data_IF_116140056604
#
_entry.id   IF_116140056604
#
_cell.length_a   1.000
_cell.length_b   1.000
_cell.length_c   1.000
_cell.angle_alpha   90.00
_cell.angle_beta   90.00
_cell.angle_gamma   90.00
#
_symmetry.space_group_name_H-M   'P 1'
#
loop_
_entity.id
_entity.type
_entity.pdbx_description
1 polymer ?
2 non-polymer ?
3 water ?
#
# COMPACT_ATOMS: atom_id res chain seq x y z
N UNK A 1 -17.23 14.70 -8.78
CA UNK A 1 -15.82 14.84 -8.78
C UNK A 1 -15.53 16.28 -9.08
N UNK A 2 -15.22 17.04 -8.08
CA UNK A 2 -14.99 18.44 -8.29
C UNK A 2 -13.53 18.78 -8.62
N UNK A 3 -12.66 17.83 -8.47
CA UNK A 3 -11.22 18.07 -8.61
C UNK A 3 -10.69 17.33 -9.85
N UNK A 4 -9.45 17.63 -10.23
CA UNK A 4 -8.85 17.08 -11.46
C UNK A 4 -7.48 16.51 -11.09
N UNK A 5 -7.10 15.40 -11.75
CA UNK A 5 -5.80 14.76 -11.56
C UNK A 5 -4.84 15.15 -12.68
N UNK A 6 -3.58 15.41 -12.32
CA UNK A 6 -2.50 15.55 -13.30
C UNK A 6 -1.73 14.23 -13.42
N UNK A 7 -1.48 13.79 -14.67
CA UNK A 7 -0.77 12.56 -14.99
C UNK A 7 0.67 12.89 -15.41
N UNK A 8 1.65 12.33 -14.71
CA UNK A 8 3.05 12.61 -14.93
C UNK A 8 3.68 11.30 -15.41
N UNK A 9 4.42 11.35 -16.54
CA UNK A 9 4.88 10.09 -17.15
C UNK A 9 5.99 10.37 -18.14
N UNK A 10 6.68 9.29 -18.51
CA UNK A 10 7.67 9.29 -19.59
C UNK A 10 6.95 9.11 -20.92
N UNK A 11 7.37 9.87 -21.95
CA UNK A 11 6.55 9.93 -23.16
C UNK A 11 6.42 8.60 -23.87
N UNK A 12 7.38 7.69 -23.69
CA UNK A 12 7.27 6.37 -24.32
C UNK A 12 6.12 5.56 -23.76
N UNK A 13 5.61 5.90 -22.58
CA UNK A 13 4.42 5.30 -22.01
C UNK A 13 3.11 6.02 -22.38
N UNK A 14 3.15 7.02 -23.28
CA UNK A 14 1.95 7.80 -23.60
C UNK A 14 0.77 6.91 -24.00
N UNK A 15 1.01 5.94 -24.89
CA UNK A 15 -0.08 5.07 -25.34
C UNK A 15 -0.86 4.48 -24.18
N UNK A 16 -0.13 3.88 -23.22
CA UNK A 16 -0.82 3.20 -22.12
C UNK A 16 -1.45 4.24 -21.19
N UNK A 17 -0.75 5.35 -20.98
CA UNK A 17 -1.32 6.39 -20.14
C UNK A 17 -2.56 7.00 -20.78
N UNK A 18 -2.58 7.09 -22.13
CA UNK A 18 -3.80 7.62 -22.77
C UNK A 18 -4.99 6.70 -22.53
N UNK A 19 -4.74 5.39 -22.49
CA UNK A 19 -5.85 4.46 -22.25
C UNK A 19 -6.32 4.55 -20.81
N UNK A 20 -5.39 4.78 -19.89
CA UNK A 20 -5.82 4.97 -18.50
C UNK A 20 -6.72 6.19 -18.40
N UNK A 21 -6.26 7.30 -19.00
CA UNK A 21 -7.03 8.53 -18.96
C UNK A 21 -8.38 8.31 -19.61
N UNK A 22 -8.40 7.63 -20.76
CA UNK A 22 -9.67 7.56 -21.46
C UNK A 22 -10.68 6.76 -20.64
N UNK A 23 -10.19 5.67 -20.02
CA UNK A 23 -11.05 4.87 -19.15
C UNK A 23 -11.57 5.70 -18.00
N UNK A 24 -10.68 6.50 -17.41
CA UNK A 24 -11.07 7.27 -16.24
C UNK A 24 -12.12 8.30 -16.60
N UNK A 25 -12.04 8.88 -17.82
CA UNK A 25 -13.00 9.96 -18.04
C UNK A 25 -14.27 9.46 -18.68
N UNK A 26 -14.30 8.20 -19.14
CA UNK A 26 -15.50 7.67 -19.78
C UNK A 26 -16.46 7.22 -18.68
N UNK A 27 -17.62 7.86 -18.51
CA UNK A 27 -18.47 7.54 -17.35
C UNK A 27 -18.99 6.11 -17.33
N UNK A 28 -19.10 5.45 -18.48
CA UNK A 28 -19.57 4.07 -18.55
C UNK A 28 -18.49 3.04 -18.28
N UNK A 29 -17.24 3.45 -18.23
CA UNK A 29 -16.17 2.56 -17.79
C UNK A 29 -16.01 2.77 -16.30
N UNK A 30 -16.55 1.86 -15.51
CA UNK A 30 -16.66 2.11 -14.08
C UNK A 30 -15.42 1.73 -13.28
N UNK A 31 -14.51 0.92 -13.83
CA UNK A 31 -13.31 0.53 -13.12
C UNK A 31 -12.38 1.68 -12.80
N UNK A 32 -12.42 2.74 -13.60
CA UNK A 32 -11.71 3.99 -13.31
C UNK A 32 -12.66 5.15 -13.53
N UNK A 33 -12.69 6.08 -12.58
CA UNK A 33 -13.66 7.16 -12.63
C UNK A 33 -13.18 8.38 -11.87
N UNK A 34 -12.63 9.32 -12.60
CA UNK A 34 -12.15 10.58 -12.06
C UNK A 34 -11.82 11.48 -13.25
N UNK A 35 -11.67 12.78 -12.97
CA UNK A 35 -11.31 13.77 -14.00
C UNK A 35 -9.80 13.82 -14.17
N UNK A 36 -9.36 14.02 -15.42
CA UNK A 36 -7.93 14.05 -15.76
C UNK A 36 -7.65 15.26 -16.65
N UNK A 37 -6.61 16.01 -16.31
CA UNK A 37 -6.20 17.16 -17.11
C UNK A 37 -5.64 16.71 -18.45
N UNK A 38 -5.90 17.49 -19.50
CA UNK A 38 -5.35 17.15 -20.83
C UNK A 38 -3.85 16.88 -20.70
N UNK A 39 -3.37 15.78 -21.31
CA UNK A 39 -1.99 15.39 -21.06
C UNK A 39 -1.03 16.37 -21.72
N UNK A 40 0.06 16.69 -21.05
CA UNK A 40 1.10 17.48 -21.68
C UNK A 40 1.79 16.63 -22.75
N UNK A 41 2.24 17.29 -23.81
CA UNK A 41 3.17 16.70 -24.77
C UNK A 41 4.55 17.28 -24.48
N UNK A 42 5.43 16.46 -23.91
CA UNK A 42 6.77 16.85 -23.56
C UNK A 42 7.69 16.70 -24.75
N UNK A 43 8.88 17.30 -24.62
CA UNK A 43 9.92 17.21 -25.63
C UNK A 43 11.28 17.22 -24.95
N UNK A 44 12.32 16.92 -25.74
CA UNK A 44 13.67 16.76 -25.22
C UNK A 44 14.27 18.10 -24.85
N UNK A 45 14.40 18.38 -23.55
CA UNK A 45 15.08 19.56 -23.05
C UNK A 45 15.55 19.32 -21.62
N UNK A 46 16.75 19.82 -21.28
CA UNK A 46 17.19 19.81 -19.88
C UNK A 46 17.11 21.19 -19.23
N UNK A 47 16.45 22.16 -19.87
CA UNK A 47 16.34 23.52 -19.34
C UNK A 47 15.26 23.53 -18.23
N UNK A 48 15.69 23.67 -16.97
CA UNK A 48 14.72 23.64 -15.88
C UNK A 48 13.69 24.77 -16.02
N UNK A 49 14.10 25.94 -16.48
CA UNK A 49 13.15 27.06 -16.54
C UNK A 49 12.09 26.82 -17.61
N UNK A 50 12.49 26.27 -18.75
CA UNK A 50 11.53 25.86 -19.77
C UNK A 50 10.58 24.78 -19.25
N UNK A 51 11.11 23.75 -18.60
CA UNK A 51 10.22 22.67 -18.15
C UNK A 51 9.21 23.22 -17.14
N UNK A 52 9.69 24.03 -16.18
CA UNK A 52 8.81 24.57 -15.15
C UNK A 52 7.71 25.46 -15.76
N UNK A 53 8.08 26.28 -16.75
CA UNK A 53 7.08 27.10 -17.41
C UNK A 53 6.10 26.23 -18.21
N UNK A 54 6.59 25.16 -18.83
CA UNK A 54 5.69 24.34 -19.65
C UNK A 54 4.66 23.60 -18.79
N UNK A 55 5.03 23.20 -17.58
CA UNK A 55 4.09 22.40 -16.77
C UNK A 55 3.22 23.24 -15.83
N UNK A 56 3.56 24.53 -15.60
CA UNK A 56 2.95 25.30 -14.53
C UNK A 56 1.42 25.36 -14.61
N UNK A 57 0.87 25.93 -15.67
CA UNK A 57 -0.58 26.10 -15.73
C UNK A 57 -1.31 24.77 -15.66
N UNK A 58 -0.78 23.75 -16.34
CA UNK A 58 -1.44 22.45 -16.36
C UNK A 58 -1.58 21.91 -14.95
N UNK A 59 -0.46 21.79 -14.27
CA UNK A 59 -0.52 21.32 -12.89
C UNK A 59 -1.44 22.20 -12.05
N UNK A 60 -1.45 23.51 -12.30
CA UNK A 60 -2.19 24.39 -11.40
C UNK A 60 -3.70 24.22 -11.57
N UNK A 61 -4.14 23.73 -12.73
CA UNK A 61 -5.56 23.37 -12.80
C UNK A 61 -5.90 22.00 -12.21
N UNK A 62 -5.05 21.44 -11.34
CA UNK A 62 -5.30 20.12 -10.77
C UNK A 62 -5.09 20.16 -9.27
N UNK A 63 -5.53 19.09 -8.63
CA UNK A 63 -5.51 19.00 -7.17
C UNK A 63 -4.54 17.95 -6.65
N UNK A 64 -3.99 17.14 -7.54
CA UNK A 64 -3.05 16.10 -7.15
C UNK A 64 -2.38 15.66 -8.43
N UNK A 65 -1.23 15.02 -8.27
CA UNK A 65 -0.42 14.50 -9.37
C UNK A 65 -0.20 13.00 -9.16
N UNK A 66 -0.36 12.22 -10.21
CA UNK A 66 -0.05 10.80 -10.12
C UNK A 66 1.08 10.52 -11.10
N UNK A 67 2.15 9.93 -10.60
CA UNK A 67 3.28 9.53 -11.45
C UNK A 67 3.12 8.08 -11.86
N UNK A 68 3.10 7.82 -13.17
CA UNK A 68 3.07 6.45 -13.64
C UNK A 68 4.49 5.97 -13.92
N UNK A 69 4.92 4.94 -13.17
CA UNK A 69 6.28 4.40 -13.24
C UNK A 69 6.33 3.23 -14.21
N UNK A 70 6.95 3.47 -15.38
CA UNK A 70 7.28 2.44 -16.34
C UNK A 70 8.74 2.11 -16.35
N UNK A 71 9.22 1.58 -17.48
CA UNK A 71 10.59 1.08 -17.50
C UNK A 71 11.62 2.20 -17.52
N UNK A 72 11.27 3.36 -18.05
CA UNK A 72 12.26 4.40 -18.26
C UNK A 72 11.87 5.72 -17.59
N UNK A 73 10.84 5.72 -16.74
CA UNK A 73 10.43 6.94 -16.05
C UNK A 73 11.55 7.52 -15.19
N UNK A 74 12.42 6.65 -14.67
CA UNK A 74 13.55 7.09 -13.85
C UNK A 74 14.51 8.01 -14.59
N UNK A 75 14.46 8.05 -15.93
CA UNK A 75 15.33 8.91 -16.74
C UNK A 75 14.73 10.26 -17.11
N UNK A 76 13.45 10.48 -16.85
CA UNK A 76 12.80 11.72 -17.26
C UNK A 76 13.39 12.94 -16.55
N UNK A 77 13.61 14.01 -17.31
CA UNK A 77 13.94 15.31 -16.73
C UNK A 77 12.72 16.11 -16.36
N UNK A 78 11.56 15.73 -16.88
CA UNK A 78 10.32 16.43 -16.62
C UNK A 78 9.65 15.96 -15.34
N UNK A 79 9.59 14.64 -15.14
CA UNK A 79 8.87 14.10 -13.98
C UNK A 79 9.38 14.71 -12.67
N UNK A 80 10.68 14.77 -12.40
CA UNK A 80 11.10 15.43 -11.14
C UNK A 80 10.53 16.84 -10.94
N UNK A 81 10.44 17.65 -12.01
CA UNK A 81 9.88 18.99 -11.85
C UNK A 81 8.38 18.94 -11.66
N UNK A 82 7.70 17.99 -12.32
CA UNK A 82 6.26 17.86 -12.10
C UNK A 82 5.98 17.45 -10.64
N UNK A 83 6.81 16.55 -10.11
CA UNK A 83 6.68 16.17 -8.70
C UNK A 83 6.96 17.37 -7.80
N UNK A 84 8.10 18.02 -7.98
CA UNK A 84 8.49 19.09 -7.07
C UNK A 84 7.51 20.27 -7.17
N UNK A 85 7.01 20.59 -8.38
CA UNK A 85 6.06 21.67 -8.51
C UNK A 85 4.78 21.36 -7.73
N UNK A 86 4.34 20.09 -7.78
CA UNK A 86 3.15 19.70 -7.05
C UNK A 86 3.35 19.84 -5.55
N UNK A 87 4.45 19.26 -5.06
CA UNK A 87 4.71 19.29 -3.62
C UNK A 87 4.87 20.69 -3.12
N UNK A 88 5.55 21.56 -3.89
CA UNK A 88 5.74 22.95 -3.47
C UNK A 88 4.42 23.71 -3.39
N UNK A 89 3.43 23.33 -4.21
CA UNK A 89 2.11 23.94 -4.07
C UNK A 89 1.29 23.33 -2.94
N UNK A 90 1.87 22.42 -2.16
CA UNK A 90 1.16 21.82 -1.04
C UNK A 90 0.19 20.74 -1.42
N UNK A 91 0.30 20.16 -2.66
CA UNK A 91 -0.59 19.14 -3.13
C UNK A 91 0.08 17.76 -3.04
N UNK A 92 -0.69 16.70 -2.98
CA UNK A 92 -0.11 15.35 -2.89
C UNK A 92 0.39 14.83 -4.22
N UNK A 93 1.44 14.01 -4.14
CA UNK A 93 1.94 13.23 -5.27
C UNK A 93 1.84 11.76 -4.90
N UNK A 94 1.14 10.97 -5.73
CA UNK A 94 1.09 9.52 -5.63
C UNK A 94 1.75 8.90 -6.85
N UNK A 95 2.12 7.63 -6.72
CA UNK A 95 2.82 6.96 -7.80
C UNK A 95 2.36 5.52 -7.86
N UNK A 96 2.25 4.99 -9.09
CA UNK A 96 1.82 3.60 -9.32
C UNK A 96 2.62 3.07 -10.51
N UNK A 97 2.96 1.79 -10.49
CA UNK A 97 3.60 1.15 -11.62
C UNK A 97 2.60 0.94 -12.74
N UNK A 98 3.06 1.05 -13.98
CA UNK A 98 2.22 0.63 -15.10
C UNK A 98 2.13 -0.89 -15.18
N UNK A 99 1.02 -1.39 -15.72
CA UNK A 99 0.79 -2.83 -15.77
C UNK A 99 1.92 -3.55 -16.49
N UNK A 100 2.37 -4.67 -15.94
CA UNK A 100 3.43 -5.51 -16.53
C UNK A 100 4.74 -4.76 -16.75
N UNK A 101 5.10 -3.87 -15.84
CA UNK A 101 6.39 -3.19 -15.91
C UNK A 101 7.09 -3.32 -14.56
N UNK A 102 8.41 -3.14 -14.55
CA UNK A 102 9.05 -3.20 -13.27
C UNK A 102 10.28 -2.28 -13.34
N UNK A 103 10.02 -0.98 -13.52
CA UNK A 103 11.11 -0.05 -13.72
C UNK A 103 11.77 0.38 -12.43
N UNK A 104 13.01 0.84 -12.58
CA UNK A 104 13.74 1.48 -11.49
C UNK A 104 12.90 2.62 -10.92
N UNK A 105 12.89 2.74 -9.60
CA UNK A 105 12.06 3.81 -9.03
C UNK A 105 12.72 5.16 -9.28
N UNK A 106 12.02 6.13 -9.85
CA UNK A 106 12.63 7.44 -10.11
C UNK A 106 13.15 8.07 -8.82
N UNK A 107 14.32 8.70 -8.93
CA UNK A 107 14.92 9.33 -7.76
C UNK A 107 14.01 10.38 -7.15
N UNK A 108 13.18 11.05 -7.95
CA UNK A 108 12.36 12.11 -7.36
C UNK A 108 11.25 11.55 -6.48
N UNK A 109 10.91 10.27 -6.66
CA UNK A 109 9.94 9.64 -5.76
C UNK A 109 10.62 9.15 -4.48
N UNK A 110 11.72 8.39 -4.64
CA UNK A 110 12.55 7.95 -3.51
C UNK A 110 12.90 9.09 -2.56
N UNK A 111 13.37 10.20 -3.15
CA UNK A 111 13.85 11.36 -2.39
C UNK A 111 12.79 11.96 -1.50
N UNK A 112 11.54 11.85 -1.90
CA UNK A 112 10.42 12.43 -1.18
C UNK A 112 9.62 11.38 -0.41
N UNK A 113 10.11 10.15 -0.33
CA UNK A 113 9.39 9.13 0.39
C UNK A 113 8.03 8.78 -0.19
N UNK A 114 7.88 8.87 -1.49
CA UNK A 114 6.61 8.59 -2.15
C UNK A 114 6.65 7.13 -2.56
N UNK A 115 5.75 6.33 -1.98
CA UNK A 115 5.68 4.91 -2.30
C UNK A 115 5.20 4.70 -3.72
N UNK A 116 5.78 3.71 -4.41
CA UNK A 116 5.33 3.36 -5.76
C UNK A 116 4.46 2.10 -5.62
N UNK A 117 3.14 2.27 -5.76
CA UNK A 117 2.22 1.14 -5.60
C UNK A 117 2.27 0.17 -6.78
N UNK A 118 2.02 -1.10 -6.49
CA UNK A 118 1.75 -2.09 -7.52
C UNK A 118 0.54 -1.69 -8.36
N UNK A 119 0.53 -2.11 -9.63
CA UNK A 119 -0.58 -1.78 -10.52
C UNK A 119 -1.88 -2.51 -10.15
N UNK A 120 -2.99 -1.78 -10.15
CA UNK A 120 -4.32 -2.36 -10.31
C UNK A 120 -5.25 -1.18 -10.54
N UNK A 121 -6.40 -1.43 -11.19
CA UNK A 121 -7.35 -0.33 -11.34
C UNK A 121 -7.91 0.11 -9.99
N UNK A 122 -8.14 -0.83 -9.06
CA UNK A 122 -8.69 -0.45 -7.76
C UNK A 122 -7.74 0.48 -7.02
N UNK A 123 -6.43 0.18 -7.08
CA UNK A 123 -5.43 1.03 -6.43
C UNK A 123 -5.33 2.41 -7.10
N UNK A 124 -5.30 2.47 -8.43
CA UNK A 124 -5.28 3.80 -9.08
C UNK A 124 -6.51 4.61 -8.68
N UNK A 125 -7.68 4.00 -8.67
CA UNK A 125 -8.89 4.73 -8.28
C UNK A 125 -8.75 5.28 -6.86
N UNK A 126 -8.13 4.51 -5.99
CA UNK A 126 -7.89 5.00 -4.63
C UNK A 126 -6.90 6.16 -4.64
N UNK A 127 -5.79 6.04 -5.38
CA UNK A 127 -4.80 7.12 -5.39
C UNK A 127 -5.40 8.39 -5.99
N UNK A 128 -6.35 8.21 -6.92
CA UNK A 128 -6.92 9.36 -7.61
C UNK A 128 -7.97 10.07 -6.77
N UNK A 129 -8.53 9.41 -5.75
CA UNK A 129 -9.62 10.01 -5.02
C UNK A 129 -9.40 10.16 -3.52
N UNK A 130 -8.47 9.43 -2.92
CA UNK A 130 -8.30 9.46 -1.48
C UNK A 130 -7.95 10.87 -1.00
N UNK A 131 -8.45 11.22 0.19
CA UNK A 131 -8.09 12.46 0.84
C UNK A 131 -7.21 12.23 2.06
N UNK A 132 -6.29 13.16 2.31
CA UNK A 132 -5.39 13.17 3.44
C UNK A 132 -6.00 14.00 4.58
N UNK A 133 -5.52 13.76 5.80
CA UNK A 133 -5.96 14.57 6.92
C UNK A 133 -5.22 15.89 6.91
N UNK A 134 -5.87 16.93 7.42
CA UNK A 134 -5.19 18.22 7.48
C UNK A 134 -3.92 18.11 8.32
N UNK A 135 -2.91 18.90 7.93
CA UNK A 135 -1.55 18.79 8.47
C UNK A 135 -0.96 17.42 8.16
N UNK A 136 -1.45 16.79 7.09
CA UNK A 136 -0.91 15.54 6.56
C UNK A 136 -1.19 15.48 5.07
N UNK B 3 -2.22 -28.14 12.97
CA UNK B 3 -1.58 -26.84 12.97
C UNK B 3 -2.50 -25.75 12.39
N UNK B 4 -2.80 -24.74 13.22
CA UNK B 4 -3.68 -23.63 12.85
C UNK B 4 -2.96 -22.34 13.20
N UNK B 5 -3.09 -21.34 12.32
CA UNK B 5 -2.40 -20.06 12.49
C UNK B 5 -3.35 -19.01 13.06
N UNK B 6 -2.88 -18.25 14.04
CA UNK B 6 -3.61 -17.09 14.54
C UNK B 6 -3.13 -15.83 13.81
N UNK B 7 -4.08 -15.04 13.29
CA UNK B 7 -3.81 -13.82 12.54
C UNK B 7 -4.02 -12.62 13.44
N UNK B 8 -2.95 -11.85 13.68
CA UNK B 8 -3.02 -10.69 14.57
C UNK B 8 -2.92 -9.43 13.71
N UNK B 9 -3.83 -8.48 13.90
CA UNK B 9 -3.83 -7.32 13.02
C UNK B 9 -4.62 -6.19 13.64
N UNK B 10 -4.41 -5.00 13.07
CA UNK B 10 -5.22 -3.82 13.31
C UNK B 10 -6.49 -3.88 12.46
N UNK B 11 -7.64 -3.56 13.05
CA UNK B 11 -8.92 -3.85 12.41
C UNK B 11 -9.09 -3.13 11.08
N UNK B 12 -8.47 -1.95 10.91
CA UNK B 12 -8.54 -1.24 9.62
C UNK B 12 -7.97 -2.08 8.47
N UNK B 13 -7.15 -3.07 8.76
CA UNK B 13 -6.60 -3.98 7.74
C UNK B 13 -7.45 -5.24 7.54
N UNK B 14 -8.62 -5.34 8.21
CA UNK B 14 -9.43 -6.57 8.12
C UNK B 14 -9.70 -6.99 6.67
N UNK B 15 -10.06 -6.01 5.83
CA UNK B 15 -10.35 -6.34 4.43
C UNK B 15 -9.24 -7.12 3.77
N UNK B 16 -8.01 -6.64 3.93
CA UNK B 16 -6.90 -7.33 3.25
C UNK B 16 -6.62 -8.64 3.95
N UNK B 17 -6.77 -8.64 5.28
CA UNK B 17 -6.41 -9.86 6.02
C UNK B 17 -7.42 -10.97 5.73
N UNK B 18 -8.71 -10.61 5.56
CA UNK B 18 -9.70 -11.60 5.14
C UNK B 18 -9.33 -12.23 3.81
N UNK B 19 -8.76 -11.43 2.91
CA UNK B 19 -8.33 -11.99 1.63
C UNK B 19 -7.17 -12.93 1.81
N UNK B 20 -6.23 -12.58 2.70
CA UNK B 20 -5.15 -13.52 2.96
C UNK B 20 -5.71 -14.83 3.53
N UNK B 21 -6.61 -14.73 4.51
CA UNK B 21 -7.13 -15.94 5.13
C UNK B 21 -7.93 -16.74 4.10
N UNK B 22 -8.68 -16.04 3.26
CA UNK B 22 -9.56 -16.77 2.35
C UNK B 22 -8.77 -17.58 1.35
N UNK B 23 -7.65 -16.99 0.86
CA UNK B 23 -6.76 -17.70 -0.06
C UNK B 23 -6.12 -18.88 0.64
N UNK B 24 -5.72 -18.69 1.89
CA UNK B 24 -4.96 -19.73 2.56
C UNK B 24 -5.81 -20.96 2.80
N UNK B 25 -7.08 -20.78 3.17
CA UNK B 25 -7.91 -21.92 3.52
C UNK B 25 -8.64 -22.49 2.32
N UNK B 26 -8.62 -21.81 1.18
CA UNK B 26 -9.22 -22.38 -0.03
C UNK B 26 -8.26 -23.41 -0.62
N UNK B 27 -8.62 -24.68 -0.66
CA UNK B 27 -7.63 -25.69 -1.11
C UNK B 27 -7.32 -25.57 -2.56
N UNK B 28 -8.15 -24.88 -3.34
CA UNK B 28 -7.91 -24.71 -4.76
C UNK B 28 -6.98 -23.53 -5.08
N UNK B 29 -6.70 -22.68 -4.09
CA UNK B 29 -5.73 -21.60 -4.24
C UNK B 29 -4.40 -22.05 -3.61
N UNK B 30 -3.37 -22.21 -4.44
CA UNK B 30 -2.17 -22.88 -3.97
C UNK B 30 -1.04 -21.95 -3.57
N UNK B 31 -1.16 -20.65 -3.84
CA UNK B 31 -0.09 -19.75 -3.43
C UNK B 31 -0.02 -19.52 -1.93
N UNK B 32 -1.11 -19.80 -1.22
CA UNK B 32 -1.12 -19.84 0.25
C UNK B 32 -1.94 -21.06 0.62
N UNK B 33 -1.42 -21.85 1.54
CA UNK B 33 -2.15 -23.07 1.89
C UNK B 33 -1.81 -23.42 3.33
N UNK B 34 -2.74 -23.08 4.22
CA UNK B 34 -2.59 -23.46 5.62
C UNK B 34 -3.92 -23.15 6.32
N UNK B 35 -4.08 -23.72 7.52
CA UNK B 35 -5.26 -23.52 8.36
C UNK B 35 -5.18 -22.23 9.18
N UNK B 36 -6.28 -21.50 9.27
CA UNK B 36 -6.33 -20.18 9.92
C UNK B 36 -7.53 -20.13 10.84
N UNK B 37 -7.31 -19.70 12.08
CA UNK B 37 -8.39 -19.57 13.06
C UNK B 37 -9.36 -18.46 12.69
N UNK B 38 -10.67 -18.68 12.97
CA UNK B 38 -11.67 -17.64 12.72
C UNK B 38 -11.16 -16.32 13.29
N UNK B 39 -11.21 -15.24 12.51
CA UNK B 39 -10.60 -13.97 12.93
C UNK B 39 -11.35 -13.41 14.13
N UNK B 40 -10.61 -12.82 15.07
CA UNK B 40 -11.27 -12.06 16.12
C UNK B 40 -11.94 -10.82 15.54
N UNK B 41 -12.98 -10.34 16.23
CA UNK B 41 -13.59 -9.05 15.94
C UNK B 41 -13.32 -8.16 17.14
N UNK B 42 -12.26 -7.36 17.04
CA UNK B 42 -11.71 -6.55 18.12
C UNK B 42 -12.59 -5.30 18.32
N UNK B 43 -12.52 -4.70 19.53
CA UNK B 43 -13.23 -3.46 19.80
C UNK B 43 -12.34 -2.49 20.58
N UNK B 44 -12.74 -1.22 20.63
CA UNK B 44 -11.87 -0.20 21.20
C UNK B 44 -11.85 -0.31 22.73
N UNK B 45 -10.70 -0.65 23.28
CA UNK B 45 -10.51 -0.68 24.72
C UNK B 45 -9.00 -0.64 24.98
N UNK B 46 -8.62 -0.06 26.10
CA UNK B 46 -7.22 -0.08 26.53
C UNK B 46 -7.05 -0.94 27.77
N UNK B 47 -8.09 -1.66 28.16
CA UNK B 47 -8.11 -2.45 29.38
C UNK B 47 -7.42 -3.78 29.10
N UNK B 48 -6.19 -3.93 29.61
CA UNK B 48 -5.41 -5.14 29.33
C UNK B 48 -6.12 -6.40 29.81
N UNK B 49 -6.92 -6.31 30.88
CA UNK B 49 -7.63 -7.50 31.36
C UNK B 49 -8.73 -7.91 30.41
N UNK B 50 -9.43 -6.95 29.84
CA UNK B 50 -10.48 -7.21 28.85
C UNK B 50 -9.87 -7.81 27.60
N UNK B 51 -8.73 -7.24 27.17
CA UNK B 51 -8.08 -7.72 25.96
C UNK B 51 -7.57 -9.15 26.15
N UNK B 52 -6.81 -9.39 27.23
CA UNK B 52 -6.29 -10.74 27.46
C UNK B 52 -7.43 -11.74 27.54
N UNK B 53 -8.54 -11.36 28.14
CA UNK B 53 -9.66 -12.27 28.21
C UNK B 53 -10.23 -12.56 26.83
N UNK B 54 -10.36 -11.51 26.00
CA UNK B 54 -10.97 -11.65 24.68
C UNK B 54 -10.13 -12.49 23.72
N UNK B 55 -8.81 -12.54 23.92
CA UNK B 55 -7.96 -13.23 22.94
C UNK B 55 -7.53 -14.63 23.39
N UNK B 56 -7.68 -14.94 24.67
CA UNK B 56 -7.10 -16.18 25.21
C UNK B 56 -7.60 -17.45 24.48
N UNK B 57 -8.92 -17.65 24.37
CA UNK B 57 -9.43 -18.91 23.84
C UNK B 57 -9.04 -19.08 22.38
N UNK B 58 -9.10 -17.98 21.64
CA UNK B 58 -8.83 -18.04 20.21
C UNK B 58 -7.38 -18.42 19.99
N UNK B 59 -6.46 -17.74 20.70
CA UNK B 59 -5.06 -18.05 20.53
C UNK B 59 -4.74 -19.45 21.00
N UNK B 60 -5.42 -19.94 22.05
CA UNK B 60 -5.19 -21.31 22.51
C UNK B 60 -5.54 -22.31 21.44
N UNK B 61 -6.46 -21.98 20.55
CA UNK B 61 -6.69 -22.96 19.51
C UNK B 61 -5.74 -22.94 18.33
N UNK B 62 -4.52 -22.42 18.50
CA UNK B 62 -3.60 -22.22 17.39
C UNK B 62 -2.18 -22.61 17.80
N UNK B 63 -1.30 -22.81 16.81
CA UNK B 63 0.05 -23.24 17.10
C UNK B 63 1.11 -22.20 16.81
N UNK B 64 0.74 -21.07 16.21
CA UNK B 64 1.67 -19.99 15.98
C UNK B 64 0.82 -18.77 15.66
N UNK B 65 1.42 -17.59 15.81
CA UNK B 65 0.73 -16.34 15.55
C UNK B 65 1.50 -15.57 14.49
N UNK B 66 0.80 -15.02 13.48
CA UNK B 66 1.47 -14.13 12.54
C UNK B 66 0.86 -12.74 12.70
N UNK B 67 1.71 -11.72 12.87
CA UNK B 67 1.29 -10.33 12.96
C UNK B 67 1.40 -9.69 11.59
N UNK B 68 0.33 -9.08 11.12
CA UNK B 68 0.32 -8.43 9.82
C UNK B 68 0.52 -6.94 10.07
N UNK B 69 1.64 -6.41 9.60
CA UNK B 69 2.07 -5.05 9.91
C UNK B 69 1.62 -4.15 8.76
N UNK B 70 0.60 -3.37 9.05
CA UNK B 70 0.11 -2.34 8.16
C UNK B 70 0.56 -0.96 8.59
N UNK B 71 -0.20 0.04 8.14
CA UNK B 71 0.25 1.39 8.40
C UNK B 71 0.00 1.81 9.84
N UNK B 72 -1.02 1.23 10.50
CA UNK B 72 -1.38 1.66 11.86
C UNK B 72 -1.30 0.53 12.88
N UNK B 73 -0.73 -0.61 12.51
CA UNK B 73 -0.64 -1.70 13.46
C UNK B 73 0.14 -1.30 14.73
N UNK B 74 1.12 -0.40 14.60
CA UNK B 74 1.91 0.01 15.75
C UNK B 74 1.09 0.76 16.77
N UNK B 75 -0.12 1.18 16.42
CA UNK B 75 -0.99 1.84 17.39
C UNK B 75 -1.97 0.87 18.07
N UNK B 76 -1.94 -0.43 17.74
CA UNK B 76 -2.94 -1.33 18.33
C UNK B 76 -2.61 -1.59 19.80
N UNK B 77 -3.66 -1.60 20.64
CA UNK B 77 -3.48 -2.09 22.02
C UNK B 77 -3.67 -3.58 22.13
N UNK B 78 -4.25 -4.21 21.12
CA UNK B 78 -4.52 -5.64 21.14
C UNK B 78 -3.31 -6.44 20.68
N UNK B 79 -2.71 -6.06 19.56
CA UNK B 79 -1.57 -6.80 19.02
C UNK B 79 -0.51 -7.06 20.08
N UNK B 80 -0.13 -6.09 20.92
CA UNK B 80 0.89 -6.41 21.94
C UNK B 80 0.48 -7.58 22.85
N UNK B 81 -0.81 -7.64 23.20
CA UNK B 81 -1.27 -8.75 24.04
C UNK B 81 -1.36 -10.06 23.28
N UNK B 82 -1.75 -10.02 22.01
CA UNK B 82 -1.77 -11.24 21.19
C UNK B 82 -0.35 -11.81 21.03
N UNK B 83 0.62 -10.92 20.88
CA UNK B 83 2.03 -11.34 20.80
C UNK B 83 2.51 -11.89 22.15
N UNK B 84 2.28 -11.17 23.22
CA UNK B 84 2.78 -11.65 24.50
C UNK B 84 2.08 -12.94 24.93
N UNK B 85 0.77 -13.05 24.69
CA UNK B 85 0.06 -14.28 25.06
C UNK B 85 0.63 -15.46 24.31
N UNK B 86 0.93 -15.27 23.00
CA UNK B 86 1.52 -16.35 22.23
C UNK B 86 2.89 -16.74 22.77
N UNK B 87 3.77 -15.75 22.92
CA UNK B 87 5.08 -16.07 23.42
C UNK B 87 4.99 -16.75 24.78
N UNK B 88 4.10 -16.28 25.66
CA UNK B 88 4.08 -16.87 27.00
C UNK B 88 3.57 -18.30 26.99
N UNK B 89 2.88 -18.69 25.94
CA UNK B 89 2.43 -20.07 25.81
C UNK B 89 3.47 -20.94 25.10
N UNK B 90 4.68 -20.42 24.89
CA UNK B 90 5.77 -21.15 24.26
C UNK B 90 5.61 -21.35 22.76
N UNK B 91 4.79 -20.56 22.11
CA UNK B 91 4.57 -20.63 20.67
C UNK B 91 5.30 -19.50 19.93
N UNK B 92 5.66 -19.70 18.68
CA UNK B 92 6.36 -18.66 17.93
C UNK B 92 5.44 -17.60 17.39
N UNK B 93 5.99 -16.40 17.30
CA UNK B 93 5.33 -15.29 16.63
C UNK B 93 6.20 -14.87 15.46
N UNK B 94 5.56 -14.71 14.29
CA UNK B 94 6.21 -14.18 13.11
C UNK B 94 5.48 -12.92 12.67
N UNK B 95 6.11 -12.13 11.81
CA UNK B 95 5.50 -10.87 11.39
C UNK B 95 5.83 -10.57 9.93
N UNK B 96 4.89 -9.94 9.23
CA UNK B 96 5.08 -9.62 7.81
C UNK B 96 4.28 -8.37 7.48
N UNK B 97 4.86 -7.54 6.59
CA UNK B 97 4.18 -6.33 6.18
C UNK B 97 3.03 -6.69 5.23
N UNK B 98 1.97 -5.91 5.30
CA UNK B 98 0.91 -6.07 4.29
C UNK B 98 1.37 -5.49 2.97
N UNK B 99 0.86 -6.05 1.88
CA UNK B 99 1.28 -5.62 0.54
C UNK B 99 1.17 -4.10 0.41
N UNK B 100 2.22 -3.46 -0.13
CA UNK B 100 2.18 -2.02 -0.42
C UNK B 100 1.97 -1.14 0.81
N UNK B 101 2.48 -1.55 1.96
CA UNK B 101 2.45 -0.71 3.14
C UNK B 101 3.86 -0.54 3.65
N UNK B 102 4.04 0.45 4.52
CA UNK B 102 5.34 0.74 5.09
C UNK B 102 5.15 1.35 6.48
N UNK B 103 4.41 0.67 7.34
CA UNK B 103 4.13 1.22 8.66
C UNK B 103 5.31 1.12 9.61
N UNK B 104 5.25 1.93 10.67
CA UNK B 104 6.21 1.79 11.77
C UNK B 104 6.13 0.39 12.34
N UNK B 105 7.28 -0.15 12.72
CA UNK B 105 7.28 -1.49 13.34
C UNK B 105 6.65 -1.41 14.74
N UNK B 106 5.65 -2.23 15.08
CA UNK B 106 5.06 -2.15 16.43
C UNK B 106 6.12 -2.42 17.47
N UNK B 107 6.07 -1.61 18.53
CA UNK B 107 6.98 -1.81 19.65
C UNK B 107 6.99 -3.26 20.13
N UNK B 108 5.84 -3.93 20.18
CA UNK B 108 5.82 -5.29 20.74
C UNK B 108 6.62 -6.27 19.88
N UNK B 109 6.85 -5.94 18.60
CA UNK B 109 7.71 -6.82 17.81
C UNK B 109 9.20 -6.54 18.05
N UNK B 110 9.57 -5.26 18.00
CA UNK B 110 10.93 -4.84 18.36
C UNK B 110 11.33 -5.38 19.72
N UNK B 111 10.45 -5.22 20.69
CA UNK B 111 10.76 -5.56 22.07
C UNK B 111 11.11 -7.04 22.23
N UNK B 112 10.53 -7.89 21.40
CA UNK B 112 10.73 -9.33 21.46
C UNK B 112 11.66 -9.85 20.37
N UNK B 113 12.31 -8.96 19.62
CA UNK B 113 13.23 -9.43 18.61
C UNK B 113 12.56 -10.08 17.44
N UNK B 114 11.35 -9.69 17.12
CA UNK B 114 10.63 -10.36 16.03
C UNK B 114 10.86 -9.55 14.76
N UNK B 115 11.46 -10.16 13.73
CA UNK B 115 11.71 -9.49 12.45
C UNK B 115 10.43 -9.33 11.65
N UNK B 116 10.24 -8.16 11.05
CA UNK B 116 9.11 -7.94 10.14
C UNK B 116 9.61 -8.15 8.72
N UNK B 117 9.18 -9.25 8.13
CA UNK B 117 9.55 -9.54 6.74
C UNK B 117 8.79 -8.62 5.77
N UNK B 118 9.36 -8.44 4.56
CA UNK B 118 8.65 -7.82 3.43
C UNK B 118 7.51 -8.72 2.95
N UNK B 119 6.50 -8.09 2.36
CA UNK B 119 5.35 -8.85 1.84
C UNK B 119 5.72 -9.70 0.60
N UNK B 120 5.39 -10.99 0.66
CA UNK B 120 5.10 -11.82 -0.51
C UNK B 120 4.28 -13.02 -0.04
N UNK B 121 3.54 -13.63 -0.97
CA UNK B 121 2.83 -14.87 -0.65
C UNK B 121 3.81 -15.97 -0.26
N UNK B 122 4.96 -16.02 -0.94
CA UNK B 122 5.92 -17.08 -0.66
C UNK B 122 6.45 -16.94 0.76
N UNK B 123 6.78 -15.71 1.16
CA UNK B 123 7.27 -15.51 2.52
C UNK B 123 6.17 -15.83 3.52
N UNK B 124 4.92 -15.42 3.25
CA UNK B 124 3.87 -15.75 4.20
C UNK B 124 3.72 -17.28 4.34
N UNK B 125 3.68 -17.99 3.23
CA UNK B 125 3.62 -19.45 3.31
C UNK B 125 4.75 -20.02 4.16
N UNK B 126 5.97 -19.48 3.99
CA UNK B 126 7.11 -19.89 4.82
C UNK B 126 6.84 -19.62 6.31
N UNK B 127 6.43 -18.39 6.65
CA UNK B 127 6.19 -18.09 8.08
C UNK B 127 5.08 -18.97 8.64
N UNK B 128 4.10 -19.32 7.80
CA UNK B 128 2.96 -20.09 8.27
C UNK B 128 3.35 -21.54 8.52
N UNK B 129 4.37 -22.04 7.82
CA UNK B 129 4.66 -23.48 7.88
C UNK B 129 6.05 -23.83 8.39
N UNK B 130 6.96 -22.88 8.49
CA UNK B 130 8.36 -23.13 8.83
C UNK B 130 8.47 -23.89 10.16
N UNK B 131 9.43 -24.81 10.22
CA UNK B 131 9.74 -25.51 11.47
C UNK B 131 10.28 -24.52 12.50
N UNK B 132 9.95 -24.73 13.77
CA UNK B 132 10.41 -23.78 14.78
C UNK B 132 11.88 -24.01 15.18
#
# INVERSE_FOLDING_TARGET
MSKVVFFSFKEEDRGVVLTIKGRAVNPSYTGLNFRVKDLLKRWKTEDAAVIKQAISKSIAGTSRTIVFVGEKTHTSYWVPHEVQTTLNAGKPVYAIRLKDTNGKIPQCLSENGIHVYSWSEERLQDLATRLEHHHHHH
MSKVVFFSFKEEDRGVVLTIKGRAVNPSYTGLNFRVKDLLKRWKTEDAAVIKQAISKSIAGTSRTIVFVGEKTHTSYWVPHEVQTTLNAGKPVYAIRLKDTNGKIPQCLSENGIHVYSWSEERLQDLATRLEHHHHHH
#
